data_IF_524433980371
#
_entry.id   IF_524433980371
#
_cell.length_a   1.000
_cell.length_b   1.000
_cell.length_c   1.000
_cell.angle_alpha   90.00
_cell.angle_beta   90.00
_cell.angle_gamma   90.00
#
_symmetry.space_group_name_H-M   'P 1'
#
loop_
_entity.id
_entity.type
_entity.pdbx_description
1 polymer ?
#
# COMPACT_ATOMS: atom_id res chain seq x y z
N UNK A 1 -41.70 31.33 30.70
CA UNK A 1 -43.44 32.02 30.00
C UNK A 1 -43.17 32.27 29.02
N UNK A 2 -43.81 32.02 28.21
CA UNK A 2 -43.64 32.18 27.04
C UNK A 2 -45.09 33.70 26.64
N UNK A 3 -44.35 34.97 26.15
CA UNK A 3 -44.89 35.59 25.47
C UNK A 3 -45.02 35.84 24.39
N UNK A 4 -46.30 35.15 23.45
CA UNK A 4 -46.69 35.25 22.08
C UNK A 4 -46.69 36.36 21.88
N UNK A 5 -46.73 37.33 20.66
CA UNK A 5 -47.36 38.18 20.16
C UNK A 5 -48.67 38.41 20.27
N UNK A 6 -49.29 37.56 20.00
CA UNK A 6 -50.76 37.35 20.09
C UNK A 6 -51.45 37.95 21.80
N UNK A 7 -50.58 37.02 22.70
CA UNK A 7 -50.72 36.94 23.74
C UNK A 7 -50.84 38.86 24.34
N UNK A 8 -49.70 39.17 23.78
CA UNK A 8 -49.40 40.62 24.23
C UNK A 8 -50.36 41.66 23.58
N UNK A 9 -50.89 41.21 22.58
CA UNK A 9 -52.09 41.88 21.61
C UNK A 9 -53.78 41.44 22.29
N UNK A 10 -53.81 40.82 22.77
CA UNK A 10 -54.93 39.97 23.30
C UNK A 10 -54.96 40.45 25.15
N UNK A 11 -54.27 41.09 25.70
CA UNK A 11 -54.02 41.65 27.06
C UNK A 11 -54.89 42.23 27.56
N UNK A 12 -55.81 42.45 27.95
CA UNK A 12 -56.73 43.14 29.52
C UNK A 12 -56.11 43.85 30.02
N UNK A 13 -55.82 45.01 30.66
CA UNK A 13 -55.60 45.52 32.01
C UNK A 13 -57.02 46.48 32.74
N UNK A 14 -57.06 46.01 33.76
CA UNK A 14 -58.09 46.94 34.63
C UNK A 14 -57.62 48.48 34.57
N UNK A 15 -58.80 49.38 34.54
CA UNK A 15 -58.44 50.50 34.98
C UNK A 15 -58.72 50.85 36.71
N UNK A 16 -57.65 51.86 36.76
CA UNK A 16 -57.18 52.14 38.66
C UNK A 16 -57.67 53.68 38.40
N UNK A 17 -57.97 54.21 39.30
CA UNK A 17 -58.04 55.53 39.38
C UNK A 17 -56.23 56.24 39.04
N UNK A 18 -55.52 56.99 38.43
CA UNK A 18 -54.82 57.44 37.93
C UNK A 18 -53.97 56.82 37.31
N UNK A 19 -54.55 55.63 36.55
CA UNK A 19 -53.26 54.75 35.75
C UNK A 19 -53.02 54.97 34.42
N UNK A 20 -52.27 54.46 33.10
CA UNK A 20 -51.51 54.78 32.36
C UNK A 20 -53.13 55.01 31.95
N UNK A 21 -52.57 55.58 30.34
CA UNK A 21 -53.63 56.01 29.23
C UNK A 21 -53.75 55.11 28.21
N UNK A 22 -54.78 54.13 28.47
CA UNK A 22 -55.17 53.18 27.49
C UNK A 22 -54.69 53.09 26.09
N UNK A 23 -54.60 54.36 25.67
CA UNK A 23 -54.28 54.66 23.79
C UNK A 23 -52.88 54.44 23.96
N UNK A 24 -52.01 54.84 24.70
CA UNK A 24 -50.37 54.96 24.82
C UNK A 24 -50.28 53.29 25.14
N UNK A 25 -50.62 52.61 26.10
CA UNK A 25 -50.88 51.03 26.33
C UNK A 25 -50.71 50.19 24.93
N UNK A 26 -52.13 50.56 24.57
CA UNK A 26 -52.46 50.01 23.05
C UNK A 26 -51.00 50.00 22.04
N UNK A 27 -50.64 51.13 21.99
CA UNK A 27 -49.54 51.36 21.10
C UNK A 27 -48.36 50.64 21.17
N UNK A 28 -47.96 50.72 22.98
CA UNK A 28 -46.73 49.95 23.02
C UNK A 28 -47.20 48.24 22.62
N UNK A 29 -47.56 47.89 23.48
CA UNK A 29 -48.35 46.57 23.04
C UNK A 29 -48.19 46.25 21.70
N UNK A 30 -48.67 46.41 20.43
CA UNK A 30 -48.73 47.02 18.97
C UNK A 30 -46.67 46.46 19.00
N UNK A 31 -46.08 47.69 19.35
CA UNK A 31 -44.35 48.34 18.77
C UNK A 31 -43.83 46.63 19.93
N UNK A 32 -44.34 46.41 20.96
CA UNK A 32 -43.73 45.41 21.67
C UNK A 32 -44.26 43.87 20.73
N UNK A 33 -45.23 43.67 20.53
CA UNK A 33 -45.66 42.25 19.63
C UNK A 33 -44.87 42.22 18.41
N UNK A 34 -44.68 43.28 17.73
CA UNK A 34 -44.17 43.80 16.31
C UNK A 34 -42.34 42.98 16.47
N UNK A 35 -42.20 43.18 17.62
CA UNK A 35 -40.41 43.45 18.39
C UNK A 35 -40.39 42.18 18.25
N UNK A 36 -41.21 41.28 19.16
CA UNK A 36 -41.41 39.84 19.09
C UNK A 36 -41.71 39.41 17.87
N UNK A 37 -42.04 39.20 17.38
CA UNK A 37 -42.51 38.70 16.12
C UNK A 37 -40.75 39.09 15.05
N UNK A 38 -40.77 39.90 15.43
CA UNK A 38 -38.84 40.15 14.47
C UNK A 38 -38.36 39.27 15.12
N UNK A 39 -38.02 39.51 16.52
CA UNK A 39 -37.00 39.03 16.91
C UNK A 39 -37.29 37.18 16.80
N UNK A 40 -37.99 36.68 16.93
CA UNK A 40 -38.36 34.79 16.55
C UNK A 40 -38.53 34.86 15.05
N UNK A 41 -38.70 35.69 14.46
CA UNK A 41 -38.43 35.45 12.94
C UNK A 41 -36.79 35.09 12.71
N UNK A 42 -36.11 36.18 13.13
CA UNK A 42 -34.79 36.35 13.41
C UNK A 42 -33.59 35.21 13.91
N UNK A 43 -34.68 34.68 15.41
CA UNK A 43 -34.36 33.52 16.08
C UNK A 43 -34.43 32.51 15.02
N UNK A 44 -35.08 31.90 13.75
CA UNK A 44 -35.71 31.53 13.04
C UNK A 44 -34.50 30.99 11.88
N UNK A 45 -34.03 31.93 11.82
CA UNK A 45 -32.99 32.07 10.15
C UNK A 45 -32.15 31.97 10.56
N UNK A 46 -31.81 32.49 11.99
CA UNK A 46 -30.35 32.12 12.52
C UNK A 46 -29.81 30.72 12.85
N UNK A 47 -30.89 30.04 13.72
CA UNK A 47 -30.88 28.36 13.70
C UNK A 47 -30.58 28.06 12.76
N UNK A 48 -31.62 28.20 11.73
CA UNK A 48 -31.92 27.34 10.60
C UNK A 48 -30.17 27.57 9.84
N UNK A 49 -29.39 28.91 10.10
CA UNK A 49 -28.76 29.14 9.05
C UNK A 49 -27.33 28.25 9.78
N UNK A 50 -27.12 28.12 11.17
CA UNK A 50 -26.41 27.61 12.17
C UNK A 50 -26.57 25.89 12.08
N UNK A 51 -27.63 25.75 11.72
CA UNK A 51 -28.09 23.52 11.36
C UNK A 51 -26.91 23.55 10.00
N UNK A 52 -27.72 24.22 9.12
CA UNK A 52 -26.76 24.14 7.84
C UNK A 52 -25.25 24.71 7.85
N UNK A 53 -24.62 25.27 8.61
CA UNK A 53 -23.67 25.18 8.49
C UNK A 53 -22.45 24.58 9.60
N UNK A 54 -23.57 23.89 10.85
CA UNK A 54 -22.86 22.41 11.73
C UNK A 54 -23.28 20.98 10.03
N UNK A 55 -24.37 21.23 9.85
CA UNK A 55 -24.17 20.19 8.57
C UNK A 55 -23.07 20.30 7.53
N UNK A 56 -23.15 21.29 6.82
CA UNK A 56 -21.80 21.32 5.98
C UNK A 56 -20.10 20.97 6.85
N UNK A 57 -20.05 21.28 8.51
CA UNK A 57 -18.65 20.61 8.70
C UNK A 57 -18.70 19.28 9.19
N UNK A 58 -19.91 19.18 9.65
CA UNK A 58 -20.08 17.40 10.35
C UNK A 58 -19.75 16.74 8.48
N UNK A 59 -20.10 17.33 7.09
CA UNK A 59 -19.91 16.82 5.48
C UNK A 59 -18.47 16.61 5.59
N UNK A 60 -18.18 17.59 5.69
CA UNK A 60 -16.17 17.88 5.57
C UNK A 60 -15.85 17.26 6.40
N UNK A 61 -15.82 17.04 7.31
CA UNK A 61 -14.74 16.20 8.91
C UNK A 61 -15.27 14.45 8.00
N UNK A 62 -16.41 14.14 7.89
CA UNK A 62 -16.94 12.61 7.06
C UNK A 62 -15.64 12.59 5.93
N UNK A 63 -15.69 13.69 5.09
CA UNK A 63 -14.74 13.19 3.86
C UNK A 63 -13.18 13.55 4.17
N UNK A 64 -13.49 14.20 5.04
CA UNK A 64 -11.63 14.42 5.22
C UNK A 64 -10.96 12.86 5.95
N UNK A 65 -12.38 12.19 6.95
CA UNK A 65 -11.57 11.28 7.85
C UNK A 65 -11.48 10.21 6.90
N UNK A 66 -12.54 10.30 5.44
CA UNK A 66 -12.57 9.09 4.31
C UNK A 66 -11.18 9.21 3.84
N UNK A 67 -10.57 10.48 3.56
CA UNK A 67 -9.96 10.81 2.72
C UNK A 67 -8.66 10.62 3.17
N UNK A 68 -8.35 10.43 4.40
CA UNK A 68 -6.90 9.82 5.47
C UNK A 68 -7.26 8.53 5.76
N UNK A 69 -8.16 7.85 5.56
CA UNK A 69 -7.81 6.52 5.71
C UNK A 69 -8.22 5.65 4.55
N UNK A 70 -8.21 6.74 2.75
CA UNK A 70 -7.58 5.90 1.71
C UNK A 70 -6.37 6.81 1.23
N UNK A 71 -5.98 7.63 1.80
CA UNK A 71 -4.19 7.50 1.45
C UNK A 71 -3.80 6.67 2.82
N UNK A 72 -3.58 6.13 3.95
CA UNK A 72 -2.96 5.62 4.60
C UNK A 72 -3.18 3.90 4.15
N UNK A 73 -4.10 3.45 3.55
CA UNK A 73 -4.16 2.59 2.74
C UNK A 73 -3.74 2.51 1.60
N UNK A 74 -3.87 3.42 0.74
CA UNK A 74 -2.37 3.46 -0.41
C UNK A 74 -1.19 3.34 0.12
N UNK A 75 -0.84 4.44 1.28
CA UNK A 75 0.73 4.41 1.71
C UNK A 75 1.11 3.11 2.14
N UNK A 76 0.09 1.60 2.91
CA UNK A 76 0.10 0.70 2.97
C UNK A 76 0.43 -0.35 2.05
N UNK A 77 -0.38 -0.03 1.02
CA UNK A 77 -0.27 -0.86 -0.68
C UNK A 77 1.16 -0.66 -1.24
N UNK A 78 1.44 0.76 -1.36
CA UNK A 78 2.68 1.15 -1.68
C UNK A 78 3.82 0.67 -0.66
N UNK A 79 4.21 0.75 0.72
CA UNK A 79 4.95 -0.17 1.26
C UNK A 79 5.02 -1.60 0.93
N UNK A 80 3.90 -2.00 1.05
CA UNK A 80 3.86 -3.76 0.77
C UNK A 80 4.57 -4.03 -0.66
N UNK A 81 4.35 -2.89 -1.87
CA UNK A 81 4.89 -3.13 -3.04
C UNK A 81 6.36 -3.33 -3.17
N UNK A 82 7.20 -1.47 -2.48
CA UNK A 82 8.26 -1.82 -2.08
C UNK A 82 9.14 -3.42 -1.91
N UNK A 83 8.26 -3.71 -0.77
CA UNK A 83 8.86 -4.73 0.34
C UNK A 83 9.44 -6.05 -1.00
N UNK A 84 7.80 -6.08 -1.67
CA UNK A 84 8.18 -7.25 -2.62
C UNK A 84 8.80 -6.84 -3.65
N UNK A 85 8.89 -5.84 -4.06
CA UNK A 85 9.93 -5.43 -5.46
C UNK A 85 11.40 -5.37 -5.02
N UNK A 86 12.18 -5.41 -3.42
CA UNK A 86 12.98 -5.74 -2.84
C UNK A 86 13.44 -7.07 -2.66
N UNK A 87 12.62 -7.35 -2.23
CA UNK A 87 12.73 -9.32 -1.98
C UNK A 87 12.77 -9.92 -3.80
N UNK A 88 11.82 -9.07 -4.59
CA UNK A 88 11.97 -9.66 -5.99
C UNK A 88 13.86 -9.68 -6.67
N UNK A 89 14.72 -8.56 -6.09
CA UNK A 89 15.52 -7.86 -6.47
C UNK A 89 16.97 -9.02 -6.07
N UNK A 90 16.62 -9.21 -4.68
CA UNK A 90 17.08 -10.21 -4.24
C UNK A 90 17.48 -11.72 -4.48
N UNK A 91 16.07 -11.80 -4.92
CA UNK A 91 16.32 -13.33 -6.31
C UNK A 91 16.59 -13.47 -7.00
N UNK A 92 16.48 -12.25 -7.88
CA UNK A 92 17.25 -11.72 -9.44
C UNK A 92 18.38 -12.15 -8.93
N UNK A 93 19.56 -11.38 -7.82
CA UNK A 93 20.48 -11.26 -7.82
C UNK A 93 21.02 -12.55 -7.10
N UNK A 94 20.59 -13.51 -6.60
CA UNK A 94 20.88 -14.90 -6.21
C UNK A 94 20.29 -15.71 -7.25
N UNK A 95 19.67 -15.89 -8.27
CA UNK A 95 19.70 -16.17 -9.32
C UNK A 95 20.83 -16.15 -10.25
N UNK A 96 21.69 -14.84 -10.57
CA UNK A 96 22.13 -14.49 -11.35
C UNK A 96 23.75 -15.46 -10.83
N UNK A 97 24.17 -14.85 -9.74
CA UNK A 97 25.18 -15.94 -8.45
C UNK A 97 25.23 -17.31 -9.03
N UNK A 98 23.79 -17.78 -8.81
CA UNK A 98 24.00 -19.33 -9.18
C UNK A 98 24.19 -19.54 -10.34
N UNK A 99 24.11 -18.61 -11.37
CA UNK A 99 24.01 -19.19 -13.14
C UNK A 99 25.45 -18.73 -13.29
N UNK A 100 26.25 -17.59 -12.47
CA UNK A 100 27.11 -17.32 -13.31
C UNK A 100 28.64 -18.40 -12.18
N UNK A 101 28.16 -19.27 -11.14
CA UNK A 101 28.61 -20.40 -10.60
C UNK A 101 28.50 -21.45 -11.52
N UNK A 102 27.52 -21.98 -12.10
CA UNK A 102 27.22 -22.87 -13.13
C UNK A 102 28.04 -22.98 -14.07
N UNK A 103 28.15 -21.54 -14.95
CA UNK A 103 28.79 -21.33 -15.52
C UNK A 103 30.50 -22.26 -15.79
N UNK A 104 31.01 -21.53 -14.61
CA UNK A 104 32.70 -21.75 -13.94
C UNK A 104 32.60 -23.27 -13.60
N UNK A 105 31.42 -23.98 -13.08
CA UNK A 105 31.48 -25.41 -12.71
C UNK A 105 31.62 -26.05 -14.42
N UNK A 106 30.65 -25.66 -15.25
CA UNK A 106 30.65 -25.99 -16.87
C UNK A 106 32.06 -25.83 -17.46
N UNK A 107 32.68 -25.17 -17.08
CA UNK A 107 33.92 -24.72 -17.87
C UNK A 107 35.47 -25.41 -17.07
N UNK A 108 35.00 -25.39 -15.66
CA UNK A 108 36.00 -27.01 -14.92
C UNK A 108 35.83 -28.12 -15.44
N UNK A 109 34.32 -28.37 -15.54
CA UNK A 109 34.03 -29.59 -16.23
C UNK A 109 35.00 -30.55 -17.61
N UNK A 110 34.50 -29.04 -18.12
CA UNK A 110 35.01 -29.19 -19.79
C UNK A 110 36.52 -29.33 -19.95
N UNK A 111 37.63 -28.63 -19.29
CA UNK A 111 38.82 -28.55 -18.86
C UNK A 111 39.13 -30.15 -18.43
N UNK A 112 38.60 -30.70 -17.35
CA UNK A 112 38.67 -31.45 -16.38
C UNK A 112 38.68 -32.76 -17.52
N UNK A 113 37.38 -32.76 -18.50
CA UNK A 113 37.07 -33.91 -19.91
C UNK A 113 38.56 -33.95 -20.60
N UNK A 114 38.76 -32.77 -21.09
CA UNK A 114 40.12 -32.57 -21.96
C UNK A 114 41.40 -32.72 -21.57
N UNK A 115 41.29 -33.05 -19.88
CA UNK A 115 43.04 -33.77 -19.29
C UNK A 115 42.72 -35.04 -18.94
N UNK A 116 41.37 -35.61 -18.96
CA UNK A 116 41.68 -37.19 -18.76
C UNK A 116 41.56 -37.59 -20.44
N UNK A 117 40.98 -36.87 -21.34
CA UNK A 117 41.02 -37.14 -22.62
C UNK A 117 43.19 -37.31 -23.44
N UNK A 118 43.63 -35.87 -22.70
CA UNK A 118 45.37 -36.30 -23.07
C UNK A 118 45.85 -37.29 -22.17
N UNK A 119 45.58 -37.47 -21.62
CA UNK A 119 46.30 -38.50 -20.59
C UNK A 119 45.44 -39.99 -21.47
N UNK A 120 44.62 -40.22 -21.77
CA UNK A 120 44.20 -41.22 -22.20
C UNK A 120 45.13 -41.80 -23.52
N UNK A 121 45.35 -40.33 -24.39
CA UNK A 121 46.19 -40.28 -25.52
C UNK A 121 46.94 -40.92 -25.53
N UNK A 122 47.84 -40.41 -24.28
CA UNK A 122 49.47 -40.73 -23.67
C UNK A 122 49.66 -41.76 -23.37
N UNK A 123 49.04 -42.33 -22.57
CA UNK A 123 48.43 -43.91 -22.23
C UNK A 123 48.77 -44.76 -23.06
N UNK A 124 47.73 -44.83 -24.37
CA UNK A 124 48.01 -45.18 -25.67
C UNK A 124 48.77 -45.39 -26.47
N UNK A 125 49.67 -44.09 -26.40
CA UNK A 125 50.56 -43.48 -27.14
C UNK A 125 52.10 -44.57 -26.27
N UNK A 126 52.41 -44.08 -25.14
CA UNK A 126 53.25 -45.44 -24.06
C UNK A 126 52.73 -46.86 -24.19
N UNK A 127 51.14 -46.81 -24.88
CA UNK A 127 51.15 -48.30 -24.72
C UNK A 127 51.76 -49.30 -25.71
N UNK A 128 51.27 -48.40 -27.08
CA UNK A 128 52.27 -48.99 -28.48
C UNK A 128 53.60 -48.80 -28.50
N UNK A 129 54.30 -47.82 -27.35
CA UNK A 129 55.61 -47.80 -27.37
C UNK A 129 56.41 -49.09 -26.79
N UNK A 130 55.69 -49.94 -25.86
CA UNK A 130 56.02 -50.53 -25.04
C UNK A 130 55.64 -52.19 -25.60
N UNK A 131 54.61 -52.25 -26.27
CA UNK A 131 54.13 -53.32 -27.83
C UNK A 131 54.91 -53.55 -28.44
N UNK A 132 55.51 -52.66 -29.52
CA UNK A 132 56.22 -52.62 -29.95
C UNK A 132 58.07 -52.72 -29.85
N UNK A 133 58.20 -52.86 -28.80
CA UNK A 133 59.45 -53.40 -27.83
C UNK A 133 59.37 -54.71 -27.61
N UNK A 134 58.06 -55.62 -27.45
CA UNK A 134 58.16 -56.82 -27.22
C UNK A 134 58.54 -57.95 -28.51
N UNK A 135 58.37 -57.42 -29.75
CA UNK A 135 58.25 -57.86 -30.88
C UNK A 135 59.46 -58.18 -31.83
N UNK A 136 60.85 -58.12 -31.06
CA UNK A 136 62.64 -58.27 -31.95
C UNK A 136 63.16 -59.56 -30.83
N UNK A 137 62.35 -60.61 -30.77
CA UNK A 137 63.49 -61.64 -30.28
C UNK A 137 63.05 -63.13 -31.45
N UNK A 138 63.60 -62.73 -32.38
CA UNK A 138 64.04 -63.84 -33.39
C UNK A 138 64.49 -65.41 -32.69
N UNK A 139 64.83 -66.55 -33.53
CA UNK A 139 64.65 -67.82 -32.91
C UNK A 139 65.69 -68.58 -32.65
N UNK A 140 65.83 -69.48 -31.98
CA UNK A 140 66.77 -70.67 -31.77
C UNK A 140 66.29 -72.03 -31.82
N UNK A 141 66.58 -72.99 -32.73
CA UNK A 141 66.22 -74.44 -32.43
C UNK A 141 66.93 -75.65 -31.60
N UNK A 142 65.84 -76.42 -31.24
CA UNK A 142 66.76 -77.58 -30.72
C UNK A 142 65.74 -78.60 -30.91
N UNK A 143 66.56 -79.55 -31.63
CA UNK A 143 65.95 -81.18 -32.53
C UNK A 143 65.34 -81.85 -31.20
N UNK A 144 64.42 -82.83 -31.75
CA UNK A 144 64.94 -84.70 -31.68
C UNK A 144 63.76 -85.46 -32.64
N UNK A 145 63.77 -86.11 -33.62
CA UNK A 145 64.51 -87.30 -34.01
C UNK A 145 63.59 -88.23 -33.55
N UNK A 146 63.16 -89.39 -34.58
CA UNK A 146 63.06 -91.07 -34.94
C UNK A 146 60.96 -90.36 -34.12
N UNK A 147 60.63 -91.55 -35.36
CA UNK A 147 60.99 -92.72 -36.05
C UNK A 147 61.12 -92.72 -37.66
#
# INVERSE_FOLDING_TARGET
>A
MDVSPQYVREVVFEEQWRGYKQSQVDEFLDRVAEGIEQLHQRLREATERAVRAEQRVAEHDEAGEAARQSLATAEQAARAMAEVAAEAEKVAEAQRRLQEGFGDLEVARDRLQQQIATVDASAASTAGTVGSRVETGSPAQVRRRRL
#
